data_IF_602437757733
#
_entry.id   IF_602437757733
#
_cell.length_a   1.000
_cell.length_b   1.000
_cell.length_c   1.000
_cell.angle_alpha   90.00
_cell.angle_beta   90.00
_cell.angle_gamma   90.00
#
_symmetry.space_group_name_H-M   'P 1'
#
loop_
_entity.id
_entity.type
_entity.pdbx_description
1 polymer ?
#
# COMPACT_ATOMS: atom_id res chain seq x y z
N UNK A 1 -31.93 -5.96 -3.32
CA UNK A 1 -31.08 -5.47 -2.39
C UNK A 1 -29.75 -4.54 -3.11
N UNK A 2 -30.12 -3.20 -2.63
CA UNK A 2 -29.02 -2.25 -3.44
C UNK A 2 -27.74 -1.98 -3.00
N UNK A 3 -26.84 -2.61 -3.26
CA UNK A 3 -25.31 -2.60 -3.09
C UNK A 3 -24.84 -1.81 -3.17
N UNK A 4 -24.25 -0.87 -1.97
CA UNK A 4 -23.44 0.39 -2.35
C UNK A 4 -22.42 0.10 -3.82
N UNK A 5 -22.76 0.65 -4.60
CA UNK A 5 -21.41 0.61 -5.52
C UNK A 5 -20.63 1.60 -5.52
N UNK A 6 -19.86 1.44 -4.34
CA UNK A 6 -18.83 2.32 -4.01
C UNK A 6 -17.72 2.18 -5.49
N UNK A 7 -17.62 3.75 -5.80
CA UNK A 7 -17.11 3.73 -7.19
C UNK A 7 -16.58 5.12 -7.11
N UNK A 8 -15.16 4.84 -8.03
CA UNK A 8 -13.85 5.82 -8.40
C UNK A 8 -14.03 5.77 -9.87
N UNK A 9 -13.79 7.32 -9.77
CA UNK A 9 -13.77 8.04 -11.10
C UNK A 9 -12.91 8.91 -11.49
N UNK A 10 -11.97 8.81 -12.27
CA UNK A 10 -11.20 9.55 -13.07
C UNK A 10 -11.61 11.03 -13.70
N UNK A 11 -11.20 11.99 -13.33
CA UNK A 11 -11.45 12.78 -13.60
C UNK A 11 -10.57 14.36 -14.19
N UNK A 12 -11.09 14.95 -15.31
CA UNK A 12 -10.62 16.13 -15.76
C UNK A 12 -10.71 16.93 -15.76
N UNK A 13 -10.38 17.58 -14.40
CA UNK A 13 -10.38 19.28 -13.82
C UNK A 13 -10.29 20.20 -14.86
N UNK A 14 -9.63 20.30 -15.67
CA UNK A 14 -9.23 21.29 -16.71
C UNK A 14 -10.46 20.47 -17.77
N UNK A 15 -11.02 19.84 -18.17
CA UNK A 15 -12.06 19.35 -19.16
C UNK A 15 -13.43 19.52 -18.32
N UNK A 16 -14.12 20.87 -17.32
CA UNK A 16 -14.87 20.79 -17.21
C UNK A 16 -15.60 19.43 -15.97
N UNK A 17 -14.63 19.20 -15.20
CA UNK A 17 -14.89 17.72 -14.29
C UNK A 17 -15.52 16.47 -15.07
N UNK A 18 -15.09 16.48 -16.63
CA UNK A 18 -15.42 15.07 -17.41
C UNK A 18 -14.51 14.20 -16.57
N UNK A 19 -15.80 12.81 -17.01
CA UNK A 19 -14.95 11.64 -16.44
C UNK A 19 -14.59 11.04 -17.44
N UNK A 20 -13.57 10.54 -17.60
CA UNK A 20 -12.43 9.91 -18.20
C UNK A 20 -11.77 8.65 -18.14
N UNK A 21 -10.77 7.80 -18.69
CA UNK A 21 -10.40 6.95 -19.00
C UNK A 21 -8.52 7.44 -18.96
N UNK A 22 -8.45 8.66 -19.27
CA UNK A 22 -6.74 9.06 -19.64
C UNK A 22 -5.55 9.36 -17.59
N UNK A 23 -4.64 9.18 -18.05
CA UNK A 23 -3.41 9.37 -17.27
C UNK A 23 -3.62 10.47 -16.86
N UNK A 24 -2.92 10.18 -15.73
CA UNK A 24 -2.78 11.60 -14.91
C UNK A 24 -3.74 12.62 -14.53
N UNK A 25 -4.73 12.07 -14.32
CA UNK A 25 -6.09 12.56 -14.09
C UNK A 25 -6.27 12.92 -12.11
N UNK A 26 -7.13 13.61 -11.70
CA UNK A 26 -7.35 13.68 -10.27
C UNK A 26 -8.44 11.96 -10.15
N UNK A 27 -8.31 11.72 -9.50
CA UNK A 27 -9.09 10.51 -8.37
C UNK A 27 -10.43 10.83 -7.54
N UNK A 28 -11.52 10.60 -7.71
CA UNK A 28 -12.55 10.60 -6.71
C UNK A 28 -13.20 9.69 -6.33
N UNK A 29 -13.61 9.24 -5.01
CA UNK A 29 -14.70 8.42 -4.70
C UNK A 29 -15.93 9.05 -4.54
N UNK A 30 -17.02 7.73 -4.64
CA UNK A 30 -18.11 8.35 -4.27
C UNK A 30 -18.90 7.10 -3.28
N UNK A 31 -18.80 7.52 -2.10
CA UNK A 31 -19.47 6.50 -1.47
C UNK A 31 -21.31 5.75 -1.82
N UNK A 32 -21.72 7.14 -2.09
CA UNK A 32 -23.16 6.78 -2.77
C UNK A 32 -23.45 8.17 -4.00
N UNK A 33 -24.36 7.49 -4.36
CA UNK A 33 -24.95 8.52 -5.46
C UNK A 33 -25.50 9.73 -4.82
N UNK A 34 -25.91 9.82 -3.48
CA UNK A 34 -26.78 11.32 -3.15
C UNK A 34 -25.57 11.84 -2.50
N UNK A 35 -24.40 11.65 -1.78
CA UNK A 35 -23.39 12.61 -1.71
C UNK A 35 -22.34 12.85 -2.44
N UNK A 36 -21.59 13.98 -2.00
CA UNK A 36 -20.64 14.42 -2.97
C UNK A 36 -19.77 13.40 -2.79
N UNK A 37 -18.59 13.59 -3.92
CA UNK A 37 -17.44 12.65 -3.93
C UNK A 37 -16.66 13.12 -3.41
N UNK A 38 -15.78 12.52 -2.94
CA UNK A 38 -14.16 13.22 -2.23
C UNK A 38 -13.30 12.86 -3.13
N UNK A 39 -12.15 13.90 -2.80
CA UNK A 39 -10.67 13.99 -4.32
C UNK A 39 -9.93 12.79 -3.11
N UNK A 40 -9.24 12.25 -4.38
CA UNK A 40 -8.50 11.10 -3.51
C UNK A 40 -7.19 12.02 -3.43
N UNK A 41 -6.50 12.24 -2.19
CA UNK A 41 -5.42 13.14 -2.26
C UNK A 41 -4.19 12.38 -2.01
N UNK A 42 -4.22 11.14 -1.17
CA UNK A 42 -3.47 10.61 -1.25
C UNK A 42 -2.47 9.53 -1.96
N UNK A 43 -1.19 9.25 -2.24
CA UNK A 43 -0.69 8.46 -3.30
C UNK A 43 -0.95 6.92 -2.63
N UNK A 44 -1.20 5.97 -3.61
CA UNK A 44 -1.66 4.75 -3.42
C UNK A 44 -1.82 4.04 -4.22
N UNK A 45 -2.53 3.03 -4.05
CA UNK A 45 -3.58 2.12 -5.03
C UNK A 45 -5.03 1.82 -4.25
N UNK A 46 -6.15 2.03 -5.27
CA UNK A 46 -7.26 2.14 -4.61
C UNK A 46 -7.70 1.12 -5.87
N UNK A 47 -8.24 -0.37 -5.47
CA UNK A 47 -8.75 -1.68 -6.00
C UNK A 47 -9.68 -1.91 -6.22
N UNK A 48 -10.73 -2.04 -7.36
CA UNK A 48 -11.54 -2.39 -7.19
C UNK A 48 -11.92 -3.94 -7.32
N UNK A 49 -11.44 -4.49 -8.83
CA UNK A 49 -10.62 -5.48 -8.87
C UNK A 49 -9.63 -5.61 -9.82
N UNK A 50 -9.26 -6.92 -10.32
CA UNK A 50 -8.14 -6.87 -11.37
C UNK A 50 -7.99 -6.06 -12.08
N UNK A 51 -8.97 -6.00 -13.12
CA UNK A 51 -9.21 -5.42 -14.03
C UNK A 51 -9.11 -3.96 -13.73
N UNK A 52 -9.41 -3.15 -12.91
CA UNK A 52 -9.77 -1.85 -13.08
C UNK A 52 -9.31 -1.21 -11.28
N UNK A 53 -7.87 -1.01 -11.28
CA UNK A 53 -6.93 -0.78 -10.55
C UNK A 53 -6.95 0.89 -10.58
N UNK A 54 -6.61 2.16 -9.92
CA UNK A 54 -6.05 3.06 -9.93
C UNK A 54 -5.11 3.18 -9.17
N UNK A 55 -3.79 4.13 -9.47
CA UNK A 55 -2.79 4.12 -9.23
C UNK A 55 -2.60 5.35 -8.95
N UNK A 56 -2.62 5.84 -7.44
CA UNK A 56 -2.44 7.42 -7.43
C UNK A 56 -0.59 7.59 -7.13
N UNK A 57 0.19 8.73 -8.09
CA UNK A 57 1.12 9.17 -7.55
C UNK A 57 1.60 10.70 -7.25
N UNK A 58 2.38 10.57 -5.92
CA UNK A 58 2.59 12.25 -6.01
C UNK A 58 3.84 12.60 -7.04
N UNK A 59 3.39 13.86 -7.45
CA UNK A 59 4.07 14.38 -7.99
C UNK A 59 4.29 15.95 -8.11
N UNK A 60 5.38 16.46 -7.20
CA UNK A 60 5.19 17.03 -6.41
C UNK A 60 3.84 17.83 -5.52
N UNK A 61 2.57 18.76 -5.83
CA UNK A 61 1.69 19.55 -4.96
C UNK A 61 0.62 18.25 -5.46
N UNK A 62 0.49 17.98 -6.60
CA UNK A 62 -0.17 17.32 -7.36
C UNK A 62 -0.81 15.57 -7.21
N UNK A 63 -1.60 15.21 -6.70
CA UNK A 63 -1.69 13.50 -7.12
C UNK A 63 -2.44 13.50 -8.94
N UNK A 64 -1.76 12.56 -9.13
CA UNK A 64 -1.83 12.19 -10.48
C UNK A 64 -2.17 10.73 -10.60
N UNK A 65 -3.35 10.24 -11.03
CA UNK A 65 -3.99 9.10 -11.11
C UNK A 65 -4.21 8.47 -12.55
N UNK A 66 -4.12 7.20 -12.75
CA UNK A 66 -4.23 6.45 -13.54
C UNK A 66 -4.75 5.19 -13.21
N UNK A 67 -5.66 4.81 -14.24
CA UNK A 67 -6.62 3.69 -14.01
C UNK A 67 -5.37 2.74 -14.52
N UNK A 68 -5.80 1.04 -14.34
CA UNK A 68 -4.71 0.35 -15.48
C UNK A 68 -5.25 -1.34 -14.19
N UNK A 69 -4.96 -1.88 -15.37
CA UNK A 69 -5.06 -3.93 -15.18
C UNK A 69 -3.62 -4.24 -14.43
N UNK A 70 -4.33 -5.21 -13.15
CA UNK A 70 -3.14 -5.56 -12.92
C UNK A 70 -2.22 -6.87 -14.00
N UNK A 71 -1.14 -6.52 -14.22
CA UNK A 71 -0.51 -7.63 -15.76
C UNK A 71 0.57 -8.67 -14.66
N UNK A 72 0.91 -8.28 -13.42
CA UNK A 72 2.01 -8.68 -12.60
C UNK A 72 1.33 -9.96 -12.51
N UNK A 73 2.22 -11.34 -12.36
CA UNK A 73 1.63 -12.48 -12.21
C UNK A 73 2.67 -13.30 -11.27
N UNK A 74 3.46 -12.06 -10.71
CA UNK A 74 4.51 -12.91 -10.22
C UNK A 74 5.37 -11.60 -8.99
N UNK A 75 6.02 -11.53 -7.90
CA UNK A 75 6.52 -10.82 -6.60
C UNK A 75 8.01 -11.40 -7.48
N UNK A 76 8.47 -10.38 -8.04
CA UNK A 76 9.94 -9.98 -8.64
C UNK A 76 10.63 -8.50 -8.08
N UNK A 77 12.21 -8.43 -8.22
CA UNK A 77 12.48 -7.69 -7.87
C UNK A 77 11.79 -6.04 -8.79
N UNK A 78 11.62 -6.17 -10.29
CA UNK A 78 11.29 -5.62 -10.81
C UNK A 78 9.60 -5.17 -9.98
N UNK A 79 8.91 -5.60 -9.01
CA UNK A 79 7.81 -5.88 -8.49
C UNK A 79 7.29 -4.86 -7.91
N UNK A 80 8.45 -5.04 -6.77
CA UNK A 80 8.33 -4.53 -6.00
C UNK A 80 7.50 -3.05 -5.48
N UNK A 81 6.64 -2.90 -4.72
CA UNK A 81 5.81 -2.38 -4.45
C UNK A 81 4.78 -2.09 -5.23
N UNK A 82 4.36 -3.33 -6.44
CA UNK A 82 3.11 -3.11 -7.62
C UNK A 82 2.67 -4.11 -6.69
N UNK A 83 1.04 -4.35 -7.22
CA UNK A 83 0.32 -5.15 -7.26
C UNK A 83 0.59 -6.29 -8.25
N UNK A 84 0.09 -7.57 -7.68
CA UNK A 84 0.35 -8.60 -8.57
C UNK A 84 -0.91 -9.68 -8.38
N UNK A 85 -1.18 -10.61 -9.60
CA UNK A 85 -2.30 -11.54 -9.30
C UNK A 85 -1.70 -12.59 -9.88
N UNK A 86 -1.80 -13.71 -9.54
CA UNK A 86 -1.04 -15.02 -9.86
C UNK A 86 -2.45 -15.40 -10.72
N UNK A 87 -1.70 -16.21 -12.13
CA UNK A 87 -2.82 -16.12 -13.13
C UNK A 87 -4.02 -16.64 -13.23
N UNK A 88 -4.31 -17.38 -12.06
CA UNK A 88 -5.45 -18.34 -11.75
C UNK A 88 -5.89 -17.76 -10.30
N UNK A 89 -5.54 -16.59 -10.01
CA UNK A 89 -6.07 -16.33 -8.16
C UNK A 89 -7.18 -15.31 -8.71
N UNK A 90 -7.76 -14.95 -8.07
CA UNK A 90 -8.33 -13.60 -8.04
C UNK A 90 -7.99 -12.74 -6.77
N UNK A 91 -6.58 -13.37 -5.76
CA UNK A 91 -6.26 -12.41 -4.88
C UNK A 91 -5.25 -12.39 -5.87
N UNK A 92 -5.11 -10.53 -4.86
CA UNK A 92 -4.48 -9.03 -5.25
C UNK A 92 -3.36 -9.57 -4.37
N UNK A 93 -2.58 -9.30 -4.47
CA UNK A 93 -1.19 -9.01 -3.11
C UNK A 93 -0.41 -7.92 -3.71
N UNK A 94 0.40 -7.62 -2.87
CA UNK A 94 1.53 -6.48 -2.72
C UNK A 94 2.67 -7.03 -2.64
N UNK A 95 3.32 -6.89 -3.57
CA UNK A 95 4.48 -7.61 -3.80
C UNK A 95 5.50 -6.36 -2.94
N UNK A 96 6.55 -6.98 -1.70
CA UNK A 96 6.86 -6.65 -0.53
C UNK A 96 8.63 -6.94 -0.84
N UNK A 97 9.73 -6.49 -0.21
CA UNK A 97 11.01 -6.41 -0.03
C UNK A 97 11.66 -5.39 1.14
N UNK A 98 12.35 -5.66 1.33
CA UNK A 98 13.26 -5.15 2.21
C UNK A 98 14.52 -5.14 2.98
N UNK A 99 14.97 -6.53 2.94
CA UNK A 99 16.52 -6.88 2.92
C UNK A 99 16.92 -7.42 1.56
N UNK A 100 16.36 -7.37 0.43
CA UNK A 100 17.10 -7.44 -0.71
C UNK A 100 16.59 -9.03 -1.53
N UNK A 101 15.78 -9.72 -0.60
CA UNK A 101 16.05 -11.11 -1.13
C UNK A 101 14.65 -11.50 -1.48
N UNK A 102 14.18 -11.75 -2.73
CA UNK A 102 12.53 -11.66 -2.47
C UNK A 102 11.89 -13.01 -1.92
N UNK A 103 10.75 -12.68 -1.33
CA UNK A 103 9.92 -13.97 -0.85
C UNK A 103 8.65 -13.01 -0.09
N UNK A 104 8.29 -11.99 0.03
CA UNK A 104 7.43 -11.13 0.47
C UNK A 104 6.17 -10.62 -0.18
N UNK A 105 5.47 -10.94 0.43
CA UNK A 105 3.99 -10.56 -0.22
C UNK A 105 2.78 -10.03 0.84
N UNK A 106 2.17 -9.29 1.01
CA UNK A 106 0.69 -9.61 1.63
C UNK A 106 -0.24 -9.72 0.96
N UNK A 107 -1.53 -10.65 0.72
CA UNK A 107 -2.74 -10.50 -0.30
C UNK A 107 -3.42 -9.45 0.56
N UNK A 108 -4.53 -9.10 -0.39
CA UNK A 108 -5.10 -7.63 0.24
C UNK A 108 -6.45 -8.03 0.76
N UNK A 109 -6.24 -8.38 1.97
CA UNK A 109 -7.72 -9.18 2.74
C UNK A 109 -7.68 -8.43 4.13
N UNK A 110 -9.24 -8.33 4.46
CA UNK A 110 -9.10 -8.08 5.98
C UNK A 110 -8.82 -8.52 6.91
N UNK A 111 -7.82 -9.59 7.14
CA UNK A 111 -7.26 -10.80 8.07
C UNK A 111 -6.01 -10.07 8.07
N UNK A 112 -5.00 -9.43 6.78
CA UNK A 112 -3.67 -8.65 6.50
C UNK A 112 -4.30 -7.66 6.47
N UNK A 113 -5.29 -6.44 7.09
CA UNK A 113 -4.99 -5.52 7.06
C UNK A 113 -4.14 -4.70 8.19
N UNK A 114 -3.31 -4.15 7.67
CA UNK A 114 -2.32 -3.58 9.10
C UNK A 114 -1.27 -2.67 8.06
N UNK A 115 0.11 -2.58 8.84
CA UNK A 115 0.97 -1.07 8.75
C UNK A 115 2.46 -2.75 7.97
N UNK A 116 2.98 -2.24 7.02
CA UNK A 116 4.16 -2.37 6.08
C UNK A 116 4.96 -2.08 6.08
N UNK A 117 6.21 -2.55 5.85
CA UNK A 117 7.67 -1.70 5.61
C UNK A 117 7.51 -2.59 4.30
N UNK A 118 8.16 -1.50 3.15
CA UNK A 118 8.41 -1.77 1.60
C UNK A 118 9.37 -1.00 1.47
N UNK A 119 10.81 -1.54 0.81
CA UNK A 119 11.71 -0.75 0.20
C UNK A 119 10.99 0.19 -1.33
N UNK A 120 12.09 0.86 -1.58
CA UNK A 120 11.77 1.34 -3.10
C UNK A 120 11.88 0.96 -4.48
N UNK A 121 11.14 -0.18 -4.24
CA UNK A 121 10.59 0.06 -5.98
C UNK A 121 11.00 0.54 -7.26
N UNK A 122 11.09 0.60 -8.58
CA UNK A 122 11.06 1.48 -9.44
C UNK A 122 10.14 2.55 -10.23
N UNK A 123 8.76 1.87 -9.72
CA UNK A 123 7.58 2.88 -9.98
C UNK A 123 7.74 3.86 -9.17
N UNK A 124 8.08 3.55 -8.08
CA UNK A 124 8.27 4.76 -6.63
C UNK A 124 6.64 5.26 -6.61
N UNK A 125 5.86 4.66 -6.62
CA UNK A 125 4.42 6.00 -6.85
C UNK A 125 4.05 6.37 -5.64
N UNK A 126 4.63 5.85 -4.47
CA UNK A 126 4.58 6.42 -3.01
C UNK A 126 5.04 7.54 -2.85
N UNK A 127 6.57 7.81 -3.49
CA UNK A 127 7.74 8.86 -3.56
C UNK A 127 8.65 8.38 -2.51
N UNK A 128 8.78 7.28 -2.35
CA UNK A 128 9.99 6.62 -1.83
C UNK A 128 11.23 7.12 -1.60
N UNK A 129 11.78 7.48 -0.77
CA UNK A 129 13.47 7.35 -0.78
C UNK A 129 14.68 5.87 -0.68
N UNK A 130 14.02 5.29 0.52
CA UNK A 130 14.81 4.35 0.84
C UNK A 130 13.63 3.01 0.83
N UNK A 131 12.91 3.77 2.08
CA UNK A 131 11.61 2.93 2.53
C UNK A 131 10.23 3.45 3.04
N UNK A 132 9.08 2.73 2.92
CA UNK A 132 7.98 3.16 3.13
C UNK A 132 7.09 2.12 4.22
N UNK A 133 6.37 3.08 4.80
CA UNK A 133 4.89 2.46 5.41
C UNK A 133 3.77 2.80 5.09
N UNK A 134 3.40 1.50 4.59
CA UNK A 134 2.30 1.52 3.81
C UNK A 134 1.19 0.98 4.90
N UNK A 135 -0.22 1.87 4.47
CA UNK A 135 -1.25 0.79 5.35
C UNK A 135 -1.61 0.52 4.04
N UNK A 136 -2.33 -1.02 4.71
CA UNK A 136 -2.84 -2.24 3.66
C UNK A 136 -3.94 -2.69 4.28
N UNK A 137 -4.52 -1.85 3.51
CA UNK A 137 -6.30 -2.84 3.79
C UNK A 137 -7.09 -3.69 2.59
N UNK A 138 -8.18 -3.65 2.57
CA UNK A 138 -8.97 -4.85 1.59
C UNK A 138 -9.17 -4.58 -0.02
N UNK A 139 -9.08 -3.02 -0.19
CA UNK A 139 -9.40 -2.41 -1.39
C UNK A 139 -8.18 -1.64 -1.56
N UNK A 140 -7.44 -1.07 -0.56
CA UNK A 140 -6.55 0.49 -0.55
C UNK A 140 -5.74 0.28 -0.04
N UNK A 141 -4.01 0.24 -0.82
CA UNK A 141 -2.98 0.77 -0.11
C UNK A 141 -2.60 1.95 -0.23
N UNK A 142 -1.77 2.87 0.73
CA UNK A 142 -1.59 4.18 0.99
C UNK A 142 -0.15 4.11 1.65
N UNK A 143 0.68 5.08 1.31
CA UNK A 143 1.62 5.65 2.26
C UNK A 143 0.67 6.51 3.54
N UNK A 144 1.60 5.71 4.73
CA UNK A 144 0.80 6.22 6.19
C UNK A 144 1.30 7.19 6.90
N UNK A 145 1.43 8.15 6.33
CA UNK A 145 1.95 9.63 6.67
C UNK A 145 1.66 9.51 8.62
N UNK A 146 0.64 9.12 9.20
CA UNK A 146 0.15 9.57 10.33
C UNK A 146 0.37 9.51 11.12
N UNK A 147 1.16 7.83 10.97
CA UNK A 147 1.70 6.69 11.51
C UNK A 147 2.28 7.33 13.06
N UNK A 148 1.67 6.87 14.40
CA UNK A 148 2.56 7.30 15.87
C UNK A 148 1.95 5.95 16.21
N UNK A 149 3.10 5.53 16.79
CA UNK A 149 3.13 4.51 18.01
C UNK A 149 3.72 5.14 19.79
N UNK A 150 3.90 6.37 19.23
CA UNK A 150 4.17 7.01 20.44
C UNK A 150 6.26 6.75 20.99
N UNK A 151 6.34 5.95 20.14
CA UNK A 151 8.01 5.38 20.06
C UNK A 151 8.76 6.18 18.94
N UNK A 152 10.13 6.26 19.34
CA UNK A 152 11.43 6.75 18.25
C UNK A 152 11.35 6.16 16.90
N UNK A 153 11.35 4.42 17.56
CA UNK A 153 11.50 3.75 15.91
C UNK A 153 9.73 2.75 15.97
N UNK A 154 9.62 2.51 14.67
CA UNK A 154 8.69 1.44 14.15
C UNK A 154 9.66 0.03 13.77
N UNK A 155 9.11 -0.78 14.79
CA UNK A 155 9.12 -1.82 14.89
C UNK A 155 8.84 -3.05 13.75
N UNK A 156 9.49 -3.75 13.27
CA UNK A 156 8.95 -4.71 12.13
C UNK A 156 9.07 -6.20 12.73
N UNK A 157 8.12 -7.54 12.17
CA UNK A 157 8.35 -8.71 11.87
C UNK A 157 8.73 -9.02 10.69
N UNK A 158 10.04 -9.55 10.69
CA UNK A 158 10.61 -10.47 9.29
C UNK A 158 9.79 -11.53 8.96
N UNK A 159 9.08 -12.54 10.15
CA UNK A 159 8.73 -14.01 9.96
C UNK A 159 6.97 -13.38 9.35
N UNK A 160 6.55 -12.28 9.95
CA UNK A 160 5.29 -11.87 9.32
C UNK A 160 5.33 -10.84 8.27
N UNK A 161 5.96 -11.23 7.38
CA UNK A 161 6.06 -10.76 5.90
C UNK A 161 6.25 -8.94 5.96
N UNK A 162 7.30 -8.43 7.13
CA UNK A 162 7.59 -7.32 7.22
C UNK A 162 6.57 -6.00 7.63
N UNK A 163 5.76 -7.09 8.31
CA UNK A 163 4.32 -6.09 9.05
C UNK A 163 5.03 -5.92 10.08
N UNK A 164 4.23 -4.59 10.52
CA UNK A 164 4.70 -3.42 12.25
C UNK A 164 3.88 -4.13 13.06
N UNK A 165 4.88 -4.40 14.45
CA UNK A 165 4.39 -4.91 15.39
C UNK A 165 3.56 -3.41 16.20
N UNK A 166 2.80 -4.09 16.48
CA UNK A 166 1.73 -3.13 17.12
C UNK A 166 1.71 -3.72 18.79
N UNK A 167 1.44 -2.47 19.71
CA UNK A 167 1.46 -3.42 21.43
C UNK A 167 0.45 -4.11 21.16
N UNK A 168 1.23 -5.05 22.08
CA UNK A 168 0.30 -6.70 22.49
C UNK A 168 0.37 -7.31 22.19
N UNK A 169 1.51 -7.62 20.47
CA UNK A 169 1.16 -8.26 19.58
C UNK A 169 2.66 -9.19 20.23
N UNK A 170 2.68 -10.59 19.64
CA UNK A 170 3.86 -11.48 20.62
C UNK A 170 5.29 -10.88 19.59
N UNK A 171 5.72 -10.65 20.52
CA UNK A 171 7.24 -10.70 19.73
C UNK A 171 8.06 -11.39 19.09
N UNK A 172 8.41 -11.92 18.00
CA UNK A 172 9.77 -13.18 17.73
C UNK A 172 10.15 -13.49 18.82
N UNK A 173 10.38 -14.65 19.03
CA UNK A 173 10.85 -15.11 20.45
C UNK A 173 12.29 -15.90 19.63
N UNK A 174 13.72 -16.54 19.96
CA UNK A 174 14.32 -17.45 19.67
C UNK A 174 13.68 -19.01 20.33
N UNK A 175 14.34 -20.24 20.17
CA UNK A 175 13.11 -21.16 20.08
C UNK A 175 12.92 -21.42 22.07
N UNK A 176 13.79 -20.59 22.69
CA UNK A 176 13.61 -20.47 24.26
C UNK A 176 12.64 -19.50 24.28
N UNK A 177 11.89 -19.84 25.51
CA UNK A 177 10.77 -18.50 26.18
C UNK A 177 11.79 -17.46 26.82
N UNK A 178 11.87 -16.13 26.41
CA UNK A 178 11.82 -14.95 27.20
C UNK A 178 12.86 -14.59 26.33
N UNK A 179 13.24 -15.16 25.08
CA UNK A 179 14.62 -14.93 25.21
C UNK A 179 14.26 -14.07 23.17
N UNK A 180 13.99 -13.16 23.11
CA UNK A 180 13.93 -11.80 22.08
C UNK A 180 14.57 -12.42 20.66
N UNK A 181 13.73 -12.29 19.76
CA UNK A 181 15.07 -12.78 18.48
C UNK A 181 15.24 -11.40 17.78
N UNK A 182 16.07 -10.53 17.90
CA UNK A 182 16.55 -9.44 17.27
C UNK A 182 16.77 -9.78 15.94
N UNK A 183 17.15 -10.81 15.57
CA UNK A 183 17.26 -11.43 14.16
C UNK A 183 16.14 -11.12 13.27
N UNK A 184 14.81 -11.50 13.44
CA UNK A 184 13.62 -11.49 13.32
C UNK A 184 12.84 -9.68 13.51
N UNK A 185 13.34 -9.25 13.84
CA UNK A 185 12.90 -7.74 14.42
C UNK A 185 14.12 -6.77 13.63
N UNK A 186 13.21 -5.79 13.02
CA UNK A 186 14.21 -4.57 11.78
C UNK A 186 13.65 -3.38 12.93
N UNK A 187 14.28 -2.21 13.28
CA UNK A 187 14.14 -0.68 13.56
C UNK A 187 13.98 0.20 12.17
N UNK A 188 13.08 0.95 12.31
CA UNK A 188 12.66 1.79 10.97
C UNK A 188 12.77 3.25 12.02
N UNK A 189 13.40 4.50 11.38
CA UNK A 189 12.93 5.83 12.25
C UNK A 189 12.22 6.62 10.63
N UNK A 190 10.71 6.44 11.18
CA UNK A 190 9.71 6.98 9.77
C UNK A 190 9.51 8.83 10.36
N UNK A 191 8.80 9.15 9.26
CA UNK A 191 7.99 10.17 9.43
C UNK A 191 7.59 10.68 8.15
N UNK A 192 6.38 10.92 8.23
CA UNK A 192 4.91 11.25 7.41
C UNK A 192 5.05 9.33 6.25
N UNK A 193 4.97 8.71 6.70
CA UNK A 193 5.25 7.25 6.42
C UNK A 193 6.78 7.03 5.54
N UNK A 194 7.51 8.02 5.67
CA UNK A 194 8.83 8.04 4.47
C UNK A 194 9.76 7.56 6.01
N UNK A 195 10.54 6.35 5.32
CA UNK A 195 11.50 5.36 6.16
C UNK A 195 12.95 5.38 6.22
N UNK A 196 14.10 5.68 7.05
CA UNK A 196 15.14 4.47 6.78
C UNK A 196 15.28 3.76 8.02
N UNK A 197 15.87 2.63 7.71
CA UNK A 197 16.40 1.27 8.48
C UNK A 197 18.18 1.99 9.42
N UNK A 198 17.38 1.24 10.37
CA UNK A 198 18.78 1.74 11.67
C UNK A 198 19.77 0.68 12.39
#
# INVERSE_FOLDING_TARGET
MSGNNNSYYLVNKANMYAITNSDNMTLYYCNNEKVACEEVIEPGYYIVNKEIVFKCRMNGLVNQCSKFKIEENECTEDTIGKLYSATQSSIISLCLNVEGTIKSFVDLNKANSGDYIVSRGEDNIFGLVNYGLLRVEDKKITLDAEYNNGLKYVFVNKLKNYRVMVKGETCPMTGSPNILDRMNILEFMCSKGLCTMQ
#
